data_IF_939632296929
#
_entry.id   IF_939632296929
#
_cell.length_a   1.000
_cell.length_b   1.000
_cell.length_c   1.000
_cell.angle_alpha   90.00
_cell.angle_beta   90.00
_cell.angle_gamma   90.00
#
_symmetry.space_group_name_H-M   'P 1'
#
loop_
_entity.id
_entity.type
_entity.pdbx_description
1 polymer ?
#
# COMPACT_ATOMS: atom_id res chain seq x y z
N UNK A 1 0.89 -12.94 -28.57
CA UNK A 1 -0.07 -12.45 -29.69
C UNK A 1 -0.41 -10.85 -29.41
N UNK A 2 0.04 -10.09 -31.09
CA UNK A 2 -0.19 -8.99 -31.18
C UNK A 2 -1.67 -8.62 -31.02
N UNK A 3 -2.26 -8.24 -30.10
CA UNK A 3 -3.60 -7.71 -29.98
C UNK A 3 -3.85 -6.58 -30.78
N UNK A 4 -4.73 -6.23 -31.86
CA UNK A 4 -5.50 -5.32 -32.78
C UNK A 4 -5.49 -4.31 -31.67
N UNK A 5 -5.04 -2.41 -32.12
CA UNK A 5 -5.87 -1.76 -31.10
C UNK A 5 -7.79 -1.25 -31.68
N UNK A 6 -7.72 -2.06 -30.71
CA UNK A 6 -9.17 -1.42 -30.49
C UNK A 6 -10.13 0.08 -29.82
N UNK A 7 -11.15 0.50 -30.27
CA UNK A 7 -11.62 2.06 -30.32
C UNK A 7 -13.18 1.67 -29.66
N UNK A 8 -13.56 2.42 -28.61
CA UNK A 8 -14.61 2.70 -28.57
C UNK A 8 -15.11 3.67 -27.60
N UNK A 9 -16.78 4.16 -27.99
CA UNK A 9 -16.68 5.59 -27.16
C UNK A 9 -16.79 5.79 -25.95
N UNK A 10 -16.37 6.62 -25.90
CA UNK A 10 -16.47 7.26 -24.60
C UNK A 10 -17.61 7.50 -24.09
N UNK A 11 -18.10 6.99 -22.64
CA UNK A 11 -19.46 7.52 -22.34
C UNK A 11 -19.86 8.61 -22.02
N UNK A 12 -20.51 8.88 -22.80
CA UNK A 12 -21.09 10.38 -23.12
C UNK A 12 -20.70 11.31 -23.52
N UNK A 13 -19.97 10.88 -24.85
CA UNK A 13 -19.12 12.11 -25.54
C UNK A 13 -19.22 10.77 -26.85
N UNK A 14 -20.34 10.37 -27.06
CA UNK A 14 -20.78 8.88 -28.52
C UNK A 14 -20.35 10.21 -29.46
N UNK A 15 -19.73 9.60 -30.36
CA UNK A 15 -19.73 9.89 -32.06
C UNK A 15 -18.41 11.20 -31.71
N UNK A 16 -18.24 11.80 -30.45
CA UNK A 16 -17.11 12.48 -30.78
C UNK A 16 -16.03 12.57 -30.03
N UNK A 17 -15.92 11.37 -29.38
CA UNK A 17 -14.47 10.50 -28.38
C UNK A 17 -14.36 9.28 -28.73
N UNK A 18 -13.43 9.19 -28.91
CA UNK A 18 -13.02 7.56 -28.55
C UNK A 18 -11.81 7.06 -27.51
N UNK A 19 -11.56 6.38 -27.44
CA UNK A 19 -10.59 5.85 -26.38
C UNK A 19 -10.13 4.34 -26.96
N UNK A 20 -8.99 4.15 -26.53
CA UNK A 20 -8.38 2.43 -27.15
C UNK A 20 -8.14 1.83 -25.61
N UNK A 21 -8.20 0.45 -26.27
CA UNK A 21 -7.60 -0.60 -25.35
C UNK A 21 -6.14 -0.50 -24.92
N UNK A 22 -5.14 0.56 -25.89
CA UNK A 22 -3.80 0.90 -25.40
C UNK A 22 -4.16 2.14 -24.74
N UNK A 23 -4.87 2.79 -24.43
CA UNK A 23 -4.90 4.16 -23.25
C UNK A 23 -4.66 5.45 -24.33
N UNK A 24 -4.82 4.85 -26.21
CA UNK A 24 -4.97 6.33 -26.93
C UNK A 24 -6.39 6.74 -26.71
N UNK A 25 -6.33 8.29 -27.18
CA UNK A 25 -7.53 8.90 -27.02
C UNK A 25 -7.85 9.70 -28.42
N UNK A 26 -8.68 9.59 -29.33
CA UNK A 26 -9.06 10.62 -30.29
C UNK A 26 -10.31 11.27 -30.22
N UNK A 27 -10.01 12.46 -31.07
CA UNK A 27 -11.07 13.12 -31.27
C UNK A 27 -12.03 12.60 -33.02
N UNK A 28 -13.31 12.09 -32.98
CA UNK A 28 -14.00 11.66 -34.04
C UNK A 28 -14.37 13.07 -34.93
N UNK A 29 -13.85 12.55 -36.70
CA UNK A 29 -14.30 13.46 -37.35
C UNK A 29 -15.82 14.14 -37.89
N UNK A 30 -16.02 15.58 -37.59
CA UNK A 30 -17.42 15.85 -37.54
C UNK A 30 -17.65 17.16 -37.81
N UNK A 31 -18.41 17.52 -38.58
CA UNK A 31 -19.08 19.25 -38.68
C UNK A 31 -18.68 19.97 -37.10
N UNK A 32 -18.03 20.81 -37.42
CA UNK A 32 -18.01 21.94 -36.39
C UNK A 32 -18.63 23.22 -36.66
N UNK A 33 -18.63 24.25 -35.70
CA UNK A 33 -19.43 25.79 -35.93
C UNK A 33 -18.38 26.64 -35.55
N UNK A 34 -17.78 27.45 -36.11
CA UNK A 34 -17.30 28.47 -35.28
C UNK A 34 -17.72 30.25 -36.19
N UNK A 35 -16.94 31.28 -35.87
CA UNK A 35 -17.18 32.33 -36.32
C UNK A 35 -17.16 33.01 -37.63
N UNK A 36 -16.83 32.14 -38.58
CA UNK A 36 -16.35 31.61 -40.00
C UNK A 36 -17.29 30.99 -40.36
N UNK A 37 -18.38 29.97 -39.97
CA UNK A 37 -19.06 29.15 -40.53
C UNK A 37 -18.77 27.37 -40.15
N UNK A 38 -19.47 27.00 -40.80
CA UNK A 38 -19.59 25.53 -40.61
C UNK A 38 -18.36 24.55 -41.51
N UNK A 39 -17.62 24.02 -40.90
CA UNK A 39 -16.57 23.62 -41.07
C UNK A 39 -16.34 22.10 -40.67
N UNK A 40 -15.55 21.02 -41.34
CA UNK A 40 -15.12 19.21 -41.05
C UNK A 40 -13.68 19.34 -40.20
N UNK A 41 -14.25 19.19 -38.76
CA UNK A 41 -12.77 18.52 -38.25
C UNK A 41 -12.44 16.66 -38.57
N UNK A 42 -11.24 17.21 -38.95
CA UNK A 42 -10.49 15.87 -39.05
C UNK A 42 -10.41 15.00 -37.86
N UNK A 43 -10.39 13.50 -38.10
CA UNK A 43 -10.00 12.69 -36.58
C UNK A 43 -8.76 13.45 -36.08
N UNK A 44 -8.31 13.34 -35.01
CA UNK A 44 -6.79 13.56 -34.05
C UNK A 44 -6.80 12.79 -33.45
N UNK A 45 -5.77 12.22 -33.04
CA UNK A 45 -5.24 11.80 -31.91
C UNK A 45 -4.97 13.07 -30.45
N UNK A 46 -5.51 13.33 -29.42
CA UNK A 46 -5.03 14.02 -28.36
C UNK A 46 -3.82 13.58 -27.59
N UNK A 47 -3.33 14.98 -27.75
CA UNK A 47 -2.04 14.76 -26.26
C UNK A 47 -2.29 14.67 -25.45
N UNK A 48 -1.96 13.47 -24.66
CA UNK A 48 -1.99 13.01 -22.91
C UNK A 48 -1.15 14.41 -22.49
N UNK A 49 -1.48 14.65 -21.04
CA UNK A 49 -0.45 15.31 -20.22
C UNK A 49 -0.61 14.44 -18.92
N UNK A 50 0.19 14.62 -17.86
CA UNK A 50 0.69 13.96 -16.82
C UNK A 50 0.15 14.66 -15.56
N UNK A 51 -0.65 14.18 -14.90
CA UNK A 51 -0.97 14.78 -13.38
C UNK A 51 0.44 15.10 -12.41
N UNK A 52 0.40 15.95 -11.64
CA UNK A 52 0.99 15.85 -10.76
C UNK A 52 1.47 14.53 -9.55
N UNK A 53 0.05 13.65 -9.80
CA UNK A 53 0.09 12.14 -9.24
C UNK A 53 0.60 11.28 -10.28
N UNK A 54 1.29 11.85 -11.22
CA UNK A 54 2.08 10.77 -12.48
C UNK A 54 0.93 10.09 -13.15
N UNK A 55 -0.46 10.31 -13.48
CA UNK A 55 -1.11 9.73 -13.98
C UNK A 55 -1.43 10.58 -15.23
N UNK A 56 -1.74 9.90 -16.46
CA UNK A 56 -1.80 10.35 -18.14
C UNK A 56 -3.34 10.95 -17.65
N UNK A 57 -3.53 11.89 -18.37
CA UNK A 57 -4.87 12.93 -18.48
C UNK A 57 -4.90 13.17 -19.57
N UNK A 58 -6.58 13.30 -19.95
CA UNK A 58 -6.44 14.03 -21.52
C UNK A 58 -7.61 15.05 -21.05
N UNK A 59 -8.05 16.26 -21.73
CA UNK A 59 -8.79 16.92 -21.87
C UNK A 59 -9.95 17.21 -22.66
N UNK A 60 -11.39 16.24 -22.90
CA UNK A 60 -12.27 16.15 -23.39
C UNK A 60 -13.49 17.84 -23.43
N UNK A 61 -13.82 18.38 -24.66
CA UNK A 61 -15.11 18.95 -24.75
C UNK A 61 -16.10 18.89 -25.32
N UNK A 62 -17.28 19.12 -24.44
CA UNK A 62 -18.80 19.06 -24.65
C UNK A 62 -19.33 20.13 -24.86
N UNK A 63 -19.93 20.73 -25.01
CA UNK A 63 -20.96 22.24 -25.53
C UNK A 63 -20.44 23.20 -24.88
N UNK A 64 -19.10 23.40 -24.98
CA UNK A 64 -18.03 24.36 -24.93
C UNK A 64 -17.26 24.36 -23.63
N UNK A 65 -17.89 23.15 -22.78
CA UNK A 65 -17.16 22.92 -21.34
C UNK A 65 -16.22 22.08 -21.10
N UNK A 66 -14.94 22.17 -20.90
CA UNK A 66 -13.97 21.50 -21.11
C UNK A 66 -14.02 20.42 -19.45
N UNK A 67 -13.22 19.23 -19.85
CA UNK A 67 -13.28 18.26 -18.51
C UNK A 67 -12.09 17.67 -18.57
N UNK A 68 -11.73 17.03 -17.60
CA UNK A 68 -10.38 16.69 -17.75
C UNK A 68 -10.62 15.15 -17.31
N UNK A 69 -10.36 13.80 -17.36
CA UNK A 69 -10.27 12.60 -17.26
C UNK A 69 -8.81 12.04 -17.52
N UNK A 70 -8.97 10.86 -16.18
CA UNK A 70 -7.71 10.23 -15.80
C UNK A 70 -7.80 8.77 -17.09
N UNK A 71 -6.77 8.68 -18.15
CA UNK A 71 -6.58 8.01 -19.10
C UNK A 71 -6.87 6.47 -18.42
N UNK A 72 -6.32 5.98 -18.04
CA UNK A 72 -6.78 4.47 -17.19
C UNK A 72 -8.44 4.27 -17.13
N UNK A 73 -9.12 5.42 -16.61
CA UNK A 73 -10.52 5.29 -15.97
C UNK A 73 -11.46 5.44 -17.23
N UNK A 74 -10.75 5.87 -18.30
CA UNK A 74 -11.75 5.95 -19.54
C UNK A 74 -11.39 4.31 -20.25
N UNK A 75 -9.95 4.11 -20.01
CA UNK A 75 -9.99 2.85 -21.28
C UNK A 75 -11.41 1.88 -19.97
N UNK A 76 -10.71 1.69 -18.77
CA UNK A 76 -11.08 0.71 -17.33
C UNK A 76 -13.15 0.92 -17.62
N UNK A 77 -13.80 1.99 -18.11
CA UNK A 77 -15.05 2.17 -17.91
C UNK A 77 -15.47 1.87 -19.24
N UNK A 78 -14.69 1.76 -20.31
CA UNK A 78 -14.60 1.16 -22.05
C UNK A 78 -14.90 -0.25 -22.39
N UNK A 79 -13.69 -0.90 -21.30
CA UNK A 79 -13.26 -2.09 -21.67
C UNK A 79 -13.30 -3.32 -20.79
N UNK A 80 -13.37 -2.88 -19.54
CA UNK A 80 -13.19 -3.63 -18.46
C UNK A 80 -15.00 -3.08 -18.07
N UNK A 81 -15.97 -4.91 -17.33
CA UNK A 81 -16.57 -4.83 -16.74
C UNK A 81 -16.63 -4.52 -15.03
N UNK A 82 -17.73 -4.01 -14.35
CA UNK A 82 -17.43 -3.74 -12.98
C UNK A 82 -18.87 -4.12 -12.62
N UNK A 83 -19.40 -5.35 -12.57
CA UNK A 83 -20.33 -5.54 -11.71
C UNK A 83 -20.76 -5.67 -10.45
N UNK A 84 -19.79 -5.19 -9.11
CA UNK A 84 -19.53 -5.45 -8.04
C UNK A 84 -19.46 -3.60 -8.32
N UNK A 85 -19.42 -2.93 -9.18
CA UNK A 85 -19.33 -1.38 -9.00
C UNK A 85 -18.25 -0.66 -8.18
N UNK A 86 -16.96 -1.50 -8.10
CA UNK A 86 -15.98 -0.94 -7.64
C UNK A 86 -15.12 0.48 -8.12
N UNK A 87 -14.48 1.12 -6.87
CA UNK A 87 -14.85 2.38 -7.19
C UNK A 87 -13.30 2.95 -7.67
N UNK A 88 -11.90 2.20 -7.94
CA UNK A 88 -10.89 1.99 -7.99
C UNK A 88 -10.58 1.63 -9.43
N UNK A 89 -9.44 2.14 -10.08
CA UNK A 89 -9.01 1.67 -11.41
C UNK A 89 -7.38 1.24 -10.38
N UNK A 90 -6.78 -0.03 -11.18
CA UNK A 90 -5.79 -0.20 -10.33
C UNK A 90 -4.80 -0.50 -11.68
N UNK A 91 -3.12 -0.22 -11.28
CA UNK A 91 -2.40 -0.32 -12.80
C UNK A 91 -1.48 -1.82 -11.76
N UNK A 92 -1.98 -2.92 -12.97
CA UNK A 92 -1.60 -3.88 -12.27
C UNK A 92 0.20 -4.22 -11.60
N UNK A 93 0.68 -3.94 -13.20
CA UNK A 93 2.43 -3.73 -12.92
C UNK A 93 2.43 -2.04 -11.79
N UNK A 94 1.64 -1.86 -11.17
CA UNK A 94 2.01 -0.40 -10.65
C UNK A 94 2.46 0.43 -11.72
N UNK A 95 2.98 0.86 -12.79
CA UNK A 95 3.34 1.96 -13.82
C UNK A 95 2.16 2.35 -14.00
N UNK A 96 1.92 3.86 -13.83
CA UNK A 96 0.85 4.72 -14.38
C UNK A 96 0.20 5.08 -15.40
N UNK A 97 1.41 5.30 -15.82
CA UNK A 97 1.39 5.41 -17.13
C UNK A 97 0.81 4.15 -18.41
N UNK A 98 1.60 3.03 -18.17
CA UNK A 98 0.77 1.78 -18.75
C UNK A 98 -0.59 1.63 -18.70
N UNK A 99 -1.48 2.23 -19.64
CA UNK A 99 -2.81 2.69 -19.78
C UNK A 99 -3.34 1.44 -20.28
N UNK A 100 -2.66 0.02 -20.76
CA UNK A 100 -3.22 -0.87 -21.60
C UNK A 100 -4.24 -1.65 -20.58
N UNK A 101 -5.08 -2.25 -21.32
CA UNK A 101 -6.34 -2.77 -21.06
C UNK A 101 -5.83 -4.09 -20.00
N UNK A 102 -5.69 -4.59 -20.73
CA UNK A 102 -4.64 -5.86 -19.49
C UNK A 102 -3.77 -5.49 -18.37
N UNK A 103 -3.05 -4.41 -18.30
CA UNK A 103 -2.77 -4.11 -17.52
C UNK A 103 -4.19 -3.35 -16.38
N UNK A 104 -5.04 -3.01 -16.12
CA UNK A 104 -5.84 -2.45 -15.85
C UNK A 104 -7.11 -3.08 -15.16
N UNK A 105 -6.91 -3.16 -13.84
CA UNK A 105 -8.21 -3.88 -12.98
C UNK A 105 -9.48 -2.54 -12.29
N UNK A 106 -10.48 -2.76 -11.75
CA UNK A 106 -11.34 -2.56 -10.98
C UNK A 106 -10.76 -3.09 -9.70
N UNK A 107 -11.06 -2.34 -8.69
CA UNK A 107 -10.83 -2.88 -7.03
C UNK A 107 -11.20 -1.38 -6.71
N UNK A 108 -11.66 -2.44 -4.93
CA UNK A 108 -11.79 -1.35 -3.95
C UNK A 108 -10.54 -0.42 -3.31
N UNK A 109 -10.88 -0.05 -2.40
CA UNK A 109 -9.81 0.94 -1.97
C UNK A 109 -8.46 -0.09 -0.84
N UNK A 110 -9.00 -0.87 -0.12
CA UNK A 110 -8.81 -1.83 0.45
C UNK A 110 -7.41 -2.41 -0.59
N UNK A 111 -8.32 -3.26 -1.32
CA UNK A 111 -7.94 -4.25 -2.39
C UNK A 111 -6.27 -3.28 -2.84
N UNK A 112 -6.55 -2.36 -3.19
CA UNK A 112 -5.68 -1.12 -4.06
C UNK A 112 -4.57 -1.04 -3.43
N UNK A 113 -4.69 -0.95 -1.66
CA UNK A 113 -3.65 -0.32 -0.63
C UNK A 113 -2.64 -1.93 -0.33
N UNK A 114 -3.64 -2.84 -0.16
CA UNK A 114 -3.33 -4.43 -0.13
C UNK A 114 -2.37 -4.38 -1.34
N UNK A 115 -2.16 -4.01 -2.93
CA UNK A 115 -1.50 -4.38 -3.99
C UNK A 115 -0.47 -3.44 -3.48
N UNK A 116 -0.70 -1.91 -3.48
CA UNK A 116 0.32 -1.17 -3.37
C UNK A 116 1.22 -1.48 -1.96
N UNK A 117 0.92 -1.86 -1.18
CA UNK A 117 1.86 -3.20 0.03
C UNK A 117 2.35 -3.78 -0.34
N UNK A 118 2.07 -5.04 -1.22
CA UNK A 118 2.52 -6.17 -1.46
C UNK A 118 3.76 -5.84 -2.73
N UNK A 119 3.43 -5.19 -3.77
CA UNK A 119 4.24 -4.62 -4.44
C UNK A 119 5.30 -3.59 -4.40
N UNK A 120 5.27 -2.97 -3.19
CA UNK A 120 6.42 -2.02 -2.42
C UNK A 120 6.52 -0.63 -3.27
N UNK A 121 5.01 -0.30 -3.91
CA UNK A 121 4.65 0.92 -4.22
C UNK A 121 4.45 1.72 -3.42
N UNK A 122 4.01 1.16 -2.04
CA UNK A 122 3.74 2.11 -1.03
C UNK A 122 4.98 2.74 -0.40
N UNK A 123 4.65 4.18 -0.50
CA UNK A 123 6.03 5.39 0.32
C UNK A 123 6.49 5.20 1.44
N UNK A 124 5.38 4.72 2.04
CA UNK A 124 5.61 4.50 3.57
C UNK A 124 6.02 3.24 4.33
N UNK A 125 5.84 2.46 3.36
CA UNK A 125 6.53 0.82 3.66
C UNK A 125 8.17 0.93 3.97
N UNK A 126 8.97 1.26 5.08
CA UNK A 126 9.89 1.31 5.50
C UNK A 126 10.11 -0.13 5.14
N UNK A 127 11.25 -0.23 4.78
CA UNK A 127 11.90 -1.75 4.47
C UNK A 127 12.86 -2.35 5.78
N UNK A 128 11.76 -3.21 6.65
CA UNK A 128 11.97 -3.74 8.13
C UNK A 128 12.57 -4.87 7.66
N UNK A 129 13.68 -4.78 8.02
CA UNK A 129 14.35 -6.31 8.50
C UNK A 129 13.50 -7.35 9.21
N UNK A 130 12.83 -8.26 8.83
CA UNK A 130 11.51 -9.01 9.84
C UNK A 130 12.97 -9.91 10.56
N UNK A 131 13.83 -10.55 10.29
CA UNK A 131 14.58 -10.72 11.19
C UNK A 131 14.97 -10.40 12.30
N UNK A 132 15.03 -9.04 12.46
CA UNK A 132 16.09 -8.37 13.67
C UNK A 132 14.88 -7.76 14.22
N UNK A 133 13.50 -7.40 13.35
CA UNK A 133 12.77 -7.24 14.66
C UNK A 133 12.22 -8.46 15.45
N UNK A 134 12.45 -9.79 15.21
CA UNK A 134 11.53 -11.02 15.44
C UNK A 134 12.98 -11.48 16.31
N UNK A 135 14.40 -11.14 16.39
CA UNK A 135 15.45 -11.37 17.04
C UNK A 135 14.74 -10.46 18.24
N UNK A 136 15.08 -8.86 18.14
CA UNK A 136 14.85 -7.91 19.04
C UNK A 136 13.96 -8.32 19.98
N UNK A 137 12.47 -9.12 19.36
CA UNK A 137 11.15 -9.16 19.95
C UNK A 137 11.96 -10.65 20.66
N UNK A 138 12.53 -11.57 20.37
CA UNK A 138 13.00 -12.55 21.19
C UNK A 138 13.79 -12.53 22.28
N UNK A 139 14.66 -11.26 21.81
CA UNK A 139 15.91 -11.01 23.08
C UNK A 139 14.98 -9.65 24.37
N UNK A 140 13.41 -9.80 23.88
CA UNK A 140 12.87 -9.13 25.13
C UNK A 140 12.27 -7.40 25.08
N UNK A 141 12.82 -6.97 23.76
CA UNK A 141 12.63 -5.82 23.25
C UNK A 141 10.79 -5.78 23.21
N UNK A 142 9.97 -4.61 23.79
CA UNK A 142 8.62 -4.64 23.81
C UNK A 142 8.18 -4.11 22.29
N UNK A 143 7.19 -4.38 21.62
CA UNK A 143 6.68 -4.46 20.26
C UNK A 143 6.71 -2.69 20.26
N UNK A 144 6.42 -1.72 21.09
CA UNK A 144 6.18 -0.32 21.46
C UNK A 144 7.64 0.13 21.16
N UNK A 145 8.75 -0.14 21.34
CA UNK A 145 9.58 0.18 21.63
C UNK A 145 10.72 -0.17 20.47
N UNK A 146 10.20 -1.38 19.48
CA UNK A 146 10.81 -1.96 18.51
C UNK A 146 10.03 -0.88 17.19
N UNK A 147 8.84 -0.75 17.37
CA UNK A 147 7.57 0.16 16.59
C UNK A 147 8.55 1.79 16.68
N UNK A 148 8.63 2.26 17.63
CA UNK A 148 9.70 3.70 17.96
C UNK A 148 10.60 3.89 17.72
N UNK A 149 11.44 2.67 17.31
CA UNK A 149 12.96 2.57 16.67
C UNK A 149 12.89 2.54 15.14
N UNK A 150 11.84 1.62 14.93
CA UNK A 150 11.75 1.85 13.09
C UNK A 150 10.71 2.57 12.78
N UNK A 151 10.02 3.63 13.41
CA UNK A 151 9.14 4.25 12.87
C UNK A 151 8.05 4.17 12.71
N UNK A 152 7.36 2.84 13.14
CA UNK A 152 6.29 2.07 12.63
C UNK A 152 5.16 1.80 13.61
N UNK A 153 3.87 1.76 13.03
CA UNK A 153 3.11 1.59 14.60
C UNK A 153 3.53 0.08 15.14
N UNK A 154 2.72 -0.06 15.79
CA UNK A 154 2.61 -1.93 16.68
C UNK A 154 1.65 -2.49 16.14
N UNK A 155 0.68 -2.16 15.21
CA UNK A 155 0.67 -3.01 14.49
C UNK A 155 1.29 -3.52 13.17
N UNK A 156 2.35 -2.95 12.49
CA UNK A 156 3.06 -3.58 11.61
C UNK A 156 3.47 -4.44 12.51
N UNK A 157 4.77 -4.38 13.80
CA UNK A 157 5.66 -5.17 14.04
C UNK A 157 4.45 -5.95 14.85
N UNK A 158 3.15 -6.25 15.33
CA UNK A 158 2.37 -7.52 15.71
C UNK A 158 2.39 -8.40 14.51
N UNK A 159 2.27 -7.61 13.06
CA UNK A 159 2.15 -8.78 12.07
C UNK A 159 3.43 -9.30 11.57
N UNK A 160 4.38 -8.63 11.31
CA UNK A 160 5.39 -9.40 11.35
C UNK A 160 5.97 -10.56 12.42
N UNK A 161 5.64 -10.06 13.46
CA UNK A 161 5.64 -11.37 14.64
C UNK A 161 4.89 -12.38 14.09
N UNK A 162 3.52 -12.15 14.21
CA UNK A 162 2.38 -13.23 13.76
C UNK A 162 2.80 -14.30 12.16
N UNK A 163 3.31 -13.36 11.43
CA UNK A 163 3.85 -13.88 10.10
C UNK A 163 5.10 -14.57 10.22
N UNK A 164 5.82 -14.32 10.78
CA UNK A 164 6.86 -15.10 11.31
C UNK A 164 6.59 -15.98 12.45
N UNK A 165 5.28 -16.54 12.86
CA UNK A 165 5.02 -17.93 13.96
C UNK A 165 5.75 -17.05 15.23
N UNK A 166 6.03 -16.27 15.38
CA UNK A 166 6.07 -15.68 17.10
C UNK A 166 5.03 -15.65 17.60
N UNK A 167 4.93 -16.24 18.95
CA UNK A 167 4.10 -15.82 20.02
C UNK A 167 4.07 -14.71 20.92
N UNK A 168 2.73 -14.14 20.97
CA UNK A 168 2.38 -12.72 21.28
C UNK A 168 2.70 -12.41 23.05
N UNK A 169 3.86 -12.41 23.55
CA UNK A 169 3.64 -12.25 24.96
C UNK A 169 2.54 -11.11 25.65
N UNK A 170 2.02 -11.99 26.87
CA UNK A 170 1.27 -11.13 27.41
C UNK A 170 0.90 -10.15 28.26
N UNK A 171 0.19 -8.97 28.41
CA UNK A 171 0.48 -8.20 29.26
C UNK A 171 1.52 -8.68 30.80
N UNK A 172 1.47 -9.19 31.59
CA UNK A 172 1.69 -9.59 32.39
C UNK A 172 3.54 -10.16 32.06
N UNK A 173 3.92 -11.25 30.81
CA UNK A 173 4.77 -11.43 30.79
C UNK A 173 5.89 -10.38 30.03
N UNK A 174 5.22 -9.61 29.18
CA UNK A 174 5.71 -7.75 28.96
C UNK A 174 6.07 -7.07 30.23
N UNK A 175 5.58 -7.14 31.11
CA UNK A 175 6.48 -6.73 32.26
C UNK A 175 6.90 -7.47 33.01
N UNK A 176 6.75 -8.50 32.75
CA UNK A 176 8.08 -9.69 33.95
C UNK A 176 9.42 -10.07 33.27
N UNK A 177 9.17 -9.92 32.32
CA UNK A 177 10.22 -10.94 31.61
C UNK A 177 11.21 -10.04 30.89
N UNK A 178 11.08 -8.55 31.26
CA UNK A 178 12.32 -7.59 30.59
C UNK A 178 13.79 -7.59 30.80
N UNK A 179 13.93 -8.21 32.21
CA UNK A 179 14.94 -7.87 32.67
C UNK A 179 15.95 -8.94 33.42
N UNK A 180 15.14 -10.35 33.17
CA UNK A 180 15.73 -11.84 33.76
C UNK A 180 15.90 -12.62 33.04
N UNK A 181 16.09 -12.68 31.33
CA UNK A 181 16.43 -13.10 30.58
C UNK A 181 17.68 -13.47 29.87
N UNK A 182 18.43 -12.54 29.95
CA UNK A 182 19.75 -11.71 30.13
C UNK A 182 20.52 -11.52 31.30
N UNK A 183 20.35 -12.01 32.47
CA UNK A 183 21.18 -11.94 33.44
C UNK A 183 21.16 -13.48 33.66
N UNK A 184 22.71 -13.51 34.50
CA UNK A 184 22.86 -14.71 34.76
C UNK A 184 22.63 -14.60 36.72
N UNK A 185 21.64 -14.84 36.51
CA UNK A 185 20.99 -14.75 37.99
C UNK A 185 21.93 -15.58 39.50
N UNK A 186 22.21 -16.64 39.23
CA UNK A 186 23.19 -17.16 40.05
C UNK A 186 24.77 -16.48 40.27
N UNK A 187 24.98 -16.20 38.99
CA UNK A 187 26.24 -14.85 39.23
C UNK A 187 26.29 -13.82 40.28
N UNK A 188 24.97 -12.86 39.59
CA UNK A 188 24.58 -12.15 40.27
C UNK A 188 24.84 -12.09 41.97
N UNK A 189 24.00 -13.35 42.05
CA UNK A 189 23.56 -13.84 43.70
C UNK A 189 24.79 -14.14 44.51
N UNK A 190 25.90 -14.01 43.91
CA UNK A 190 27.35 -14.41 44.57
C UNK A 190 27.53 -13.24 45.82
N UNK A 191 27.25 -11.66 44.86
CA UNK A 191 27.60 -10.48 45.49
C UNK A 191 26.32 -10.09 45.85
N UNK A 192 25.05 -10.54 45.85
CA UNK A 192 24.10 -9.49 46.14
C UNK A 192 22.54 -10.54 46.46
N UNK A 193 22.38 -9.68 47.39
CA UNK A 193 20.65 -10.64 47.61
C UNK A 193 19.63 -10.84 47.04
N UNK A 194 18.42 -11.36 47.02
CA UNK A 194 17.34 -11.29 45.95
C UNK A 194 16.83 -10.15 46.25
N UNK A 195 16.78 -9.40 47.32
CA UNK A 195 15.89 -8.10 47.88
C UNK A 195 16.66 -6.79 47.05
N UNK A 196 18.06 -6.87 46.75
CA UNK A 196 19.62 -5.91 46.46
C UNK A 196 18.89 -6.20 44.76
N UNK A 197 19.34 -7.25 44.35
CA UNK A 197 18.78 -7.69 42.55
C UNK A 197 17.61 -7.08 42.41
N UNK A 198 16.59 -7.26 43.22
CA UNK A 198 15.04 -7.07 42.67
C UNK A 198 14.85 -5.73 42.71
N UNK A 199 15.17 -5.03 43.67
CA UNK A 199 15.56 -3.40 43.61
C UNK A 199 16.32 -2.89 42.31
N UNK A 200 17.61 -3.26 42.37
CA UNK A 200 18.32 -2.82 40.64
C UNK A 200 17.54 -3.15 39.97
N UNK A 201 17.02 -3.94 39.46
CA UNK A 201 16.51 -4.68 38.38
C UNK A 201 14.96 -3.87 38.08
N UNK A 202 14.03 -3.13 39.32
CA UNK A 202 13.04 -2.56 39.17
C UNK A 202 12.01 -3.88 39.03
N UNK A 203 11.74 -5.07 39.50
CA UNK A 203 11.40 -6.26 39.49
C UNK A 203 10.80 -7.04 41.57
N UNK A 204 9.91 -7.56 41.48
CA UNK A 204 9.67 -8.31 42.50
C UNK A 204 10.57 -9.97 43.15
N UNK A 205 10.86 -9.75 44.25
CA UNK A 205 11.97 -10.70 44.54
C UNK A 205 11.34 -12.12 44.15
N UNK A 206 9.91 -11.95 44.52
CA UNK A 206 9.18 -13.43 44.09
C UNK A 206 9.22 -13.39 42.90
N UNK A 207 9.55 -12.95 41.69
CA UNK A 207 9.79 -12.92 40.56
C UNK A 207 11.31 -13.25 40.33
N UNK A 208 12.11 -13.27 41.03
CA UNK A 208 14.01 -13.68 40.97
C UNK A 208 13.68 -15.31 41.31
N UNK A 209 13.01 -15.56 42.43
CA UNK A 209 12.83 -16.59 43.11
C UNK A 209 12.20 -17.74 42.03
N UNK A 210 11.20 -17.19 41.72
CA UNK A 210 10.45 -18.56 40.13
C UNK A 210 11.31 -18.58 39.24
N UNK A 211 12.28 -17.46 38.83
CA UNK A 211 12.66 -17.86 37.66
C UNK A 211 14.08 -18.63 37.62
N UNK A 212 14.60 -18.76 39.20
CA UNK A 212 15.43 -19.36 40.14
C UNK A 212 15.06 -20.85 39.95
N UNK A 213 14.16 -21.23 40.41
CA UNK A 213 13.05 -22.39 40.31
C UNK A 213 12.79 -23.18 39.40
N UNK A 214 12.53 -22.69 38.29
CA UNK A 214 11.68 -23.18 36.82
C UNK A 214 12.69 -23.91 36.25
N UNK A 215 14.19 -23.44 36.65
CA UNK A 215 15.85 -24.03 35.69
C UNK A 215 15.59 -25.79 36.15
N UNK A 216 14.26 -26.28 36.79
CA UNK A 216 14.13 -27.61 36.84
C UNK A 216 13.01 -28.18 36.44
#
# INVERSE_FOLDING_TARGET
MITLEEWKDIEGYEGIYQVSNYGNVKSLARQRRNSKGIYMQKEKLLSLTNTSTGYKKVELVKNGKKKGYKVHRLVAMAFIDNPENKPEVNHIDGNKINNHVDNLEWVTSSENSIHAYKTGLNPNKKELNETVVVAMYINGTSKEDIAKEFGVSNLVIKRILKENAVTLRTQSEAKNQYHLDNINLEEELKTKTQAQLAQELGCSQSLISKKLNNKY
#
